data_IF_135542954685
#
_entry.id   IF_135542954685
#
_cell.length_a   1.000
_cell.length_b   1.000
_cell.length_c   1.000
_cell.angle_alpha   90.00
_cell.angle_beta   90.00
_cell.angle_gamma   90.00
#
_symmetry.space_group_name_H-M   'P 1'
#
loop_
_entity.id
_entity.type
_entity.pdbx_description
1 polymer ?
#
# COMPACT_ATOMS: atom_id res chain seq x y z
N UNK A 1 19.15 -39.57 -12.59
CA UNK A 1 18.89 -38.47 -14.00
C UNK A 1 18.02 -37.33 -13.09
N UNK A 2 18.99 -36.36 -12.62
CA UNK A 2 18.51 -35.37 -12.01
C UNK A 2 18.47 -33.85 -13.28
N UNK A 3 17.35 -33.83 -13.47
CA UNK A 3 16.79 -32.86 -14.28
C UNK A 3 16.86 -31.69 -13.60
N UNK A 4 18.09 -30.85 -14.23
CA UNK A 4 18.41 -29.63 -14.03
C UNK A 4 17.26 -28.60 -14.65
N UNK A 5 16.46 -28.28 -13.23
CA UNK A 5 14.87 -27.03 -14.04
C UNK A 5 16.00 -26.17 -14.74
N UNK A 6 16.09 -25.79 -15.97
CA UNK A 6 16.38 -24.70 -16.89
C UNK A 6 15.99 -23.41 -16.35
N UNK A 7 16.47 -22.37 -16.32
CA UNK A 7 15.99 -21.01 -16.13
C UNK A 7 14.58 -20.65 -16.71
N UNK A 8 14.79 -21.04 -17.85
CA UNK A 8 13.50 -20.61 -19.11
C UNK A 8 12.42 -21.80 -18.64
N UNK A 9 12.77 -22.98 -17.82
CA UNK A 9 11.44 -23.11 -17.68
C UNK A 9 10.57 -22.60 -16.29
N UNK A 10 11.69 -22.08 -15.47
CA UNK A 10 11.10 -21.20 -14.10
C UNK A 10 9.97 -20.29 -14.78
N UNK A 11 11.16 -19.72 -15.72
CA UNK A 11 10.30 -18.07 -16.36
C UNK A 11 8.99 -18.31 -17.03
N UNK A 12 8.59 -19.86 -17.06
CA UNK A 12 7.24 -19.83 -17.51
C UNK A 12 6.29 -20.24 -16.54
N UNK A 13 6.44 -20.41 -15.27
CA UNK A 13 5.85 -21.51 -14.32
C UNK A 13 4.04 -19.86 -14.24
N UNK A 14 3.02 -21.17 -14.31
CA UNK A 14 2.11 -20.37 -14.49
C UNK A 14 1.73 -19.99 -12.68
N UNK A 15 2.81 -20.09 -11.96
CA UNK A 15 2.27 -19.85 -10.39
C UNK A 15 3.77 -19.90 -9.94
N UNK A 16 4.57 -18.98 -8.61
CA UNK A 16 5.16 -18.78 -8.52
C UNK A 16 5.36 -19.32 -6.75
N UNK A 17 6.39 -19.27 -5.64
CA UNK A 17 6.40 -18.74 -4.59
C UNK A 17 8.05 -18.53 -4.26
N UNK A 18 7.53 -17.44 -3.25
CA UNK A 18 8.99 -16.85 -2.91
C UNK A 18 8.68 -16.64 -1.68
N UNK A 19 10.14 -16.51 -1.03
CA UNK A 19 10.34 -16.60 0.22
C UNK A 19 9.83 -14.82 0.61
N UNK A 20 9.62 -14.28 1.52
CA UNK A 20 9.76 -12.81 1.81
C UNK A 20 10.29 -13.00 3.33
N UNK A 21 11.39 -11.99 3.29
CA UNK A 21 12.40 -11.79 4.44
C UNK A 21 12.61 -10.39 4.85
N UNK A 22 12.17 -9.38 5.98
CA UNK A 22 11.98 -8.08 5.90
C UNK A 22 12.66 -7.68 7.31
N UNK A 23 13.69 -6.72 7.41
CA UNK A 23 13.26 -6.37 8.59
C UNK A 23 13.04 -5.09 9.09
N UNK A 24 12.51 -4.26 9.97
CA UNK A 24 12.18 -2.81 10.30
C UNK A 24 12.54 -3.24 11.73
N UNK A 25 12.97 -1.95 12.46
CA UNK A 25 13.23 -1.89 13.92
C UNK A 25 11.63 -1.93 14.76
N UNK A 26 10.53 -2.02 13.86
CA UNK A 26 9.65 -2.15 15.19
C UNK A 26 9.06 -3.90 14.59
N UNK A 27 8.55 -3.99 14.03
CA UNK A 27 8.96 -6.05 13.49
C UNK A 27 9.84 -6.77 13.90
N UNK A 28 11.26 -5.94 14.23
CA UNK A 28 12.42 -7.22 13.60
C UNK A 28 12.67 -7.80 12.75
N UNK A 29 13.46 -9.17 12.48
CA UNK A 29 13.24 -9.85 11.52
C UNK A 29 11.59 -10.32 11.33
N UNK A 30 11.32 -10.71 10.05
CA UNK A 30 9.86 -10.74 9.87
C UNK A 30 9.88 -12.16 8.60
N UNK A 31 9.74 -13.25 8.76
CA UNK A 31 9.94 -14.04 7.68
C UNK A 31 8.52 -14.77 7.25
N UNK A 32 8.40 -14.95 5.71
CA UNK A 32 7.27 -15.33 5.40
C UNK A 32 7.30 -16.17 4.07
N UNK A 33 6.22 -16.42 3.23
CA UNK A 33 6.04 -16.44 1.95
C UNK A 33 5.09 -16.10 1.47
N UNK A 34 5.05 -15.49 -0.38
CA UNK A 34 4.26 -15.08 -1.40
C UNK A 34 4.09 -15.98 -2.61
N UNK A 35 2.88 -16.14 -2.79
CA UNK A 35 2.26 -17.03 -3.86
C UNK A 35 1.95 -16.49 -4.66
N UNK A 36 2.13 -16.47 -6.01
CA UNK A 36 1.60 -15.35 -7.33
C UNK A 36 0.99 -16.66 -8.23
N UNK A 37 0.14 -16.50 -8.82
CA UNK A 37 -0.64 -16.96 -9.73
C UNK A 37 -0.97 -16.16 -11.17
N UNK A 38 -0.78 -16.78 -12.04
CA UNK A 38 -1.14 -15.71 -13.29
C UNK A 38 -1.38 -16.82 -14.40
N UNK A 39 -2.79 -16.59 -14.82
CA UNK A 39 -4.21 -16.99 -15.72
C UNK A 39 -4.54 -16.13 -16.64
N UNK A 40 -4.72 -16.79 -17.68
CA UNK A 40 -6.01 -16.03 -18.76
C UNK A 40 -7.46 -16.94 -18.68
N UNK A 41 -8.20 -15.97 -17.89
CA UNK A 41 -9.38 -16.32 -18.41
C UNK A 41 -10.19 -16.41 -19.97
N UNK A 42 -10.93 -17.31 -20.34
CA UNK A 42 -11.60 -17.32 -21.74
C UNK A 42 -11.94 -15.92 -22.02
N UNK A 43 -11.42 -15.96 -23.55
CA UNK A 43 -11.77 -14.93 -24.09
C UNK A 43 -10.87 -13.24 -23.70
N UNK A 44 -10.04 -13.55 -23.16
CA UNK A 44 -9.09 -11.91 -22.71
C UNK A 44 -7.11 -12.66 -22.87
N UNK A 45 -7.87 -11.20 -23.07
CA UNK A 45 -5.97 -10.93 -23.72
C UNK A 45 -5.14 -10.28 -22.05
N UNK A 46 -5.70 -10.14 -21.31
CA UNK A 46 -5.36 -9.84 -20.43
C UNK A 46 -4.75 -10.86 -19.42
N UNK A 47 -3.82 -10.93 -18.80
CA UNK A 47 -3.88 -11.59 -17.86
C UNK A 47 -4.07 -11.65 -16.22
N UNK A 48 -4.66 -11.73 -15.70
CA UNK A 48 -5.18 -11.86 -14.06
C UNK A 48 -4.16 -12.77 -13.04
N UNK A 49 -4.30 -12.29 -12.38
CA UNK A 49 -3.55 -12.36 -11.11
C UNK A 49 -3.95 -12.48 -10.00
N UNK A 50 -3.77 -13.91 -9.16
CA UNK A 50 -4.23 -13.54 -7.68
C UNK A 50 -3.05 -13.84 -6.95
N UNK A 51 -2.52 -13.37 -5.81
CA UNK A 51 -1.85 -13.45 -4.94
C UNK A 51 -2.20 -13.86 -3.38
N UNK A 52 -1.46 -14.23 -3.04
CA UNK A 52 -1.70 -14.88 -1.42
C UNK A 52 0.13 -14.52 -0.71
N UNK A 53 -0.13 -13.88 0.28
CA UNK A 53 1.26 -13.77 1.05
C UNK A 53 1.00 -13.71 2.57
N UNK A 54 1.93 -13.63 3.14
CA UNK A 54 1.80 -13.97 4.67
C UNK A 54 3.20 -14.25 5.26
N UNK A 55 3.01 -13.32 6.67
CA UNK A 55 4.80 -13.39 7.94
C UNK A 55 4.13 -13.49 8.86
N UNK A 56 5.30 -13.82 9.79
CA UNK A 56 5.36 -13.96 10.99
C UNK A 56 6.64 -13.34 11.44
N UNK A 57 6.55 -12.28 12.29
CA UNK A 57 7.79 -11.67 13.10
C UNK A 57 8.39 -11.75 14.29
N UNK A 58 9.62 -11.74 14.43
CA UNK A 58 10.10 -12.25 16.22
C UNK A 58 9.71 -11.44 17.23
N UNK A 59 8.89 -10.50 16.98
CA UNK A 59 8.21 -9.51 17.76
C UNK A 59 6.55 -10.46 17.89
N UNK A 60 6.29 -11.08 17.35
CA UNK A 60 5.12 -12.06 17.46
C UNK A 60 3.85 -11.07 16.50
N UNK A 61 4.53 -10.56 15.57
CA UNK A 61 3.71 -9.61 14.53
C UNK A 61 3.22 -10.86 13.17
N UNK A 62 2.01 -11.27 13.19
CA UNK A 62 1.43 -11.65 11.47
C UNK A 62 0.75 -11.17 10.99
N UNK A 63 0.94 -11.09 9.71
CA UNK A 63 -0.67 -11.31 9.18
C UNK A 63 -0.56 -12.45 7.81
N UNK A 64 -1.58 -12.40 6.99
CA UNK A 64 -2.12 -13.21 5.94
C UNK A 64 -2.87 -12.02 5.24
N UNK A 65 -2.20 -11.85 3.75
CA UNK A 65 -2.99 -11.23 2.52
C UNK A 65 -3.40 -11.98 1.18
N UNK A 66 -4.09 -12.07 0.90
CA UNK A 66 -5.11 -12.09 -0.73
C UNK A 66 -5.15 -10.78 -1.40
N UNK A 67 -4.89 -10.69 -2.58
CA UNK A 67 -5.13 -9.74 -3.34
C UNK A 67 -5.38 -10.23 -4.83
N UNK A 68 -5.79 -9.71 -5.85
CA UNK A 68 -5.76 -10.39 -6.92
C UNK A 68 -6.76 -8.80 -7.82
N UNK A 69 -6.15 -9.14 -9.64
CA UNK A 69 -6.96 -8.06 -10.29
C UNK A 69 -7.48 -9.68 -11.67
N UNK A 70 -8.53 -9.73 -11.50
CA UNK A 70 -9.67 -10.76 -12.97
C UNK A 70 -9.98 -9.50 -13.59
N UNK A 71 -9.32 -9.85 -15.20
CA UNK A 71 -9.88 -9.48 -16.10
C UNK A 71 -10.72 -9.87 -17.00
N UNK A 72 -11.78 -9.20 -17.19
CA UNK A 72 -13.19 -10.42 -17.71
C UNK A 72 -13.79 -9.18 -19.05
N UNK A 73 -14.54 -9.85 -20.51
CA UNK A 73 -15.00 -9.26 -21.12
C UNK A 73 -14.77 -9.75 -22.50
N UNK A 74 -15.63 -9.57 -23.37
CA UNK A 74 -15.50 -10.27 -24.04
C UNK A 74 -14.70 -10.17 -25.77
N UNK A 75 -13.89 -11.31 -26.32
CA UNK A 75 -13.28 -11.12 -27.70
C UNK A 75 -14.59 -10.73 -29.04
N UNK A 76 -14.36 -8.90 -29.00
CA UNK A 76 -15.25 -8.92 -30.69
C UNK A 76 -14.58 -9.36 -31.55
N UNK A 77 -15.16 -10.55 -31.82
CA UNK A 77 -15.02 -11.31 -33.44
C UNK A 77 -15.73 -10.12 -34.41
N UNK A 78 -15.09 -9.14 -34.77
CA UNK A 78 -15.35 -8.73 -35.70
C UNK A 78 -14.44 -8.87 -36.84
N UNK A 79 -15.38 -10.36 -37.57
CA UNK A 79 -14.91 -10.88 -38.94
C UNK A 79 -15.82 -9.55 -40.12
N UNK A 80 -15.19 -8.82 -40.12
CA UNK A 80 -16.21 -7.97 -40.91
C UNK A 80 -14.93 -6.71 -41.98
N UNK A 81 -14.88 -6.84 -43.11
CA UNK A 81 -13.96 -6.12 -43.70
C UNK A 81 -14.51 -4.58 -43.88
N UNK A 82 -13.82 -3.54 -43.27
CA UNK A 82 -13.62 -2.17 -43.90
C UNK A 82 -14.95 -1.63 -44.14
N UNK A 83 -15.26 -0.99 -43.45
CA UNK A 83 -15.86 0.47 -43.36
C UNK A 83 -16.56 1.22 -41.59
N UNK A 84 -16.07 2.50 -41.85
CA UNK A 84 -16.52 3.14 -40.78
C UNK A 84 -16.05 3.63 -39.22
N UNK A 85 -15.13 3.99 -39.31
CA UNK A 85 -14.98 4.61 -37.39
C UNK A 85 -16.16 4.72 -36.34
N UNK A 86 -16.08 3.62 -35.79
CA UNK A 86 -17.33 3.73 -34.37
C UNK A 86 -15.94 2.59 -33.72
N UNK A 87 -14.73 3.35 -32.88
CA UNK A 87 -14.14 2.61 -32.18
C UNK A 87 -15.52 2.06 -31.02
N UNK A 88 -15.67 0.88 -31.21
CA UNK A 88 -16.78 0.70 -29.96
C UNK A 88 -15.69 -0.23 -28.93
N UNK A 89 -15.09 0.43 -28.15
CA UNK A 89 -14.46 -0.36 -26.85
C UNK A 89 -14.90 -1.19 -26.46
N UNK A 90 -14.13 -2.58 -26.76
CA UNK A 90 -15.17 -3.43 -26.12
C UNK A 90 -15.02 -3.02 -24.13
N UNK A 91 -16.88 -3.89 -24.25
CA UNK A 91 -16.75 -3.53 -22.31
C UNK A 91 -15.88 -4.30 -21.87
N UNK A 92 -14.65 -4.24 -21.80
CA UNK A 92 -13.85 -4.92 -20.46
C UNK A 92 -13.67 -4.31 -19.02
N UNK A 93 -14.12 -5.18 -18.08
CA UNK A 93 -14.20 -5.05 -16.88
C UNK A 93 -13.30 -5.66 -15.86
N UNK A 94 -12.56 -5.22 -14.95
CA UNK A 94 -11.75 -6.12 -13.98
C UNK A 94 -12.42 -6.11 -12.49
N UNK A 95 -12.07 -7.25 -11.97
CA UNK A 95 -12.32 -7.40 -10.43
C UNK A 95 -11.43 -7.25 -10.06
N UNK A 96 -10.95 -6.22 -9.11
CA UNK A 96 -9.72 -6.28 -8.35
C UNK A 96 -10.25 -6.18 -6.54
N UNK A 97 -9.64 -7.11 -6.16
CA UNK A 97 -9.90 -7.26 -4.65
C UNK A 97 -8.67 -7.46 -3.56
N UNK A 98 -8.76 -7.16 -2.57
CA UNK A 98 -7.82 -7.37 -1.17
C UNK A 98 -8.90 -7.69 -0.31
N UNK A 99 -8.17 -8.95 0.55
CA UNK A 99 -8.31 -9.00 1.63
C UNK A 99 -7.05 -9.56 2.65
N UNK A 100 -7.46 -9.30 4.08
CA UNK A 100 -6.12 -10.11 4.94
C UNK A 100 -6.74 -9.73 6.06
N UNK A 101 -5.66 -10.45 7.20
CA UNK A 101 -5.66 -10.30 8.46
C UNK A 101 -4.61 -10.21 9.52
N UNK A 102 -4.31 -9.31 10.15
CA UNK A 102 -3.19 -9.49 10.92
C UNK A 102 -3.29 -9.39 12.34
N UNK A 103 -2.44 -9.62 13.27
CA UNK A 103 -2.73 -9.38 14.39
C UNK A 103 -0.83 -8.75 14.62
N UNK A 104 -0.89 -7.36 15.13
CA UNK A 104 0.50 -6.91 14.97
C UNK A 104 0.79 -5.87 16.46
N UNK A 105 1.26 -6.57 17.91
CA UNK A 105 1.35 -5.62 18.54
C UNK A 105 2.75 -4.63 17.80
N UNK A 106 2.57 -3.43 18.26
CA UNK A 106 3.23 -2.27 17.35
C UNK A 106 3.44 -1.14 18.43
N UNK A 107 4.02 -0.30 18.30
CA UNK A 107 3.69 1.10 19.65
C UNK A 107 3.10 2.19 19.04
N UNK A 108 2.18 2.30 20.14
CA UNK A 108 1.00 3.79 19.46
C UNK A 108 2.36 5.39 20.12
N UNK A 109 2.29 5.92 18.78
CA UNK A 109 2.59 7.17 19.05
C UNK A 109 2.15 8.47 19.03
N UNK A 110 0.86 8.37 18.97
CA UNK A 110 -0.36 9.39 18.94
C UNK A 110 -0.62 9.97 17.98
N UNK A 111 -1.29 10.49 17.22
CA UNK A 111 -1.69 11.53 16.10
C UNK A 111 -0.84 12.88 16.16
N UNK A 112 -0.41 13.13 14.63
CA UNK A 112 0.41 14.52 14.91
C UNK A 112 -0.18 15.35 15.68
N UNK A 113 -1.96 15.34 15.52
CA UNK A 113 -2.54 16.44 16.14
C UNK A 113 -2.19 16.42 18.26
N UNK A 114 -2.37 15.23 18.54
CA UNK A 114 -1.69 15.04 19.88
C UNK A 114 -0.40 15.54 20.19
N UNK A 115 0.41 15.28 19.63
CA UNK A 115 1.75 16.13 19.41
C UNK A 115 2.13 17.44 19.84
N UNK A 116 0.90 17.97 19.33
CA UNK A 116 1.08 19.26 18.98
C UNK A 116 0.75 19.59 20.51
N UNK A 117 -0.66 19.63 20.52
CA UNK A 117 -1.08 20.00 22.07
C UNK A 117 -0.95 19.55 23.18
N UNK A 118 0.38 18.39 23.40
CA UNK A 118 1.17 18.24 24.37
C UNK A 118 2.31 19.18 24.73
N UNK A 119 2.33 20.04 24.22
CA UNK A 119 3.39 20.92 24.20
C UNK A 119 2.48 22.15 25.09
N UNK A 120 1.60 22.29 25.13
CA UNK A 120 0.86 23.16 26.22
C UNK A 120 0.51 23.06 27.14
N UNK A 121 0.42 21.53 27.88
CA UNK A 121 0.41 21.03 29.06
C UNK A 121 -0.13 19.79 29.45
N UNK A 122 0.45 18.88 30.03
CA UNK A 122 0.02 17.69 31.01
C UNK A 122 -0.35 16.22 30.46
N UNK A 123 0.14 16.24 29.10
CA UNK A 123 0.26 14.90 28.88
C UNK A 123 1.48 15.05 28.06
N UNK A 124 2.72 15.08 28.94
CA UNK A 124 4.10 15.55 28.89
C UNK A 124 4.66 14.70 27.42
N UNK A 125 5.09 15.39 26.47
CA UNK A 125 6.38 15.05 25.54
C UNK A 125 7.07 13.54 25.38
N UNK A 126 6.97 13.60 27.09
CA UNK A 126 7.84 12.25 27.27
C UNK A 126 7.15 11.02 26.98
N UNK A 127 5.61 10.78 26.96
CA UNK A 127 5.07 9.54 26.76
C UNK A 127 4.93 9.36 25.38
N UNK A 128 4.66 10.50 24.28
CA UNK A 128 4.82 10.47 23.16
C UNK A 128 6.49 10.07 22.28
N UNK A 129 7.62 10.36 23.09
CA UNK A 129 8.71 10.10 23.04
C UNK A 129 9.27 8.65 23.27
N UNK A 130 8.56 7.92 24.14
CA UNK A 130 8.83 6.64 24.71
C UNK A 130 8.06 5.61 23.82
N UNK A 131 6.22 6.15 23.28
CA UNK A 131 5.25 5.37 22.68
C UNK A 131 4.73 4.28 23.46
N UNK A 132 3.64 3.91 23.60
CA UNK A 132 2.76 3.06 24.41
C UNK A 132 2.59 1.79 23.87
N UNK A 133 2.95 0.42 24.78
CA UNK A 133 2.42 -0.87 23.64
C UNK A 133 1.29 -0.91 22.99
N UNK A 134 1.20 -1.17 22.06
CA UNK A 134 -0.15 -1.27 20.97
C UNK A 134 -0.74 -2.63 20.86
N UNK A 135 -1.49 -2.95 20.97
CA UNK A 135 -1.91 -3.79 20.15
C UNK A 135 -3.01 -4.03 18.95
N UNK A 136 -2.91 -3.96 17.75
CA UNK A 136 -3.73 -4.32 16.68
C UNK A 136 -4.21 -5.49 16.22
N UNK A 137 -5.28 -5.84 16.12
CA UNK A 137 -5.89 -6.79 15.60
C UNK A 137 -6.84 -6.41 14.31
N UNK A 138 -6.74 -6.58 12.90
CA UNK A 138 -7.13 -6.48 11.94
C UNK A 138 -7.54 -7.15 10.85
N UNK A 139 -8.87 -6.97 10.48
CA UNK A 139 -9.21 -7.46 8.81
C UNK A 139 -9.71 -6.10 8.59
N UNK A 140 -9.46 -6.51 7.05
CA UNK A 140 -9.99 -6.22 6.07
C UNK A 140 -10.63 -6.71 4.82
N UNK A 141 -11.40 -6.22 3.94
CA UNK A 141 -11.86 -6.38 2.73
C UNK A 141 -12.47 -5.35 1.76
N UNK A 142 -11.74 -5.48 0.80
CA UNK A 142 -11.79 -4.27 -0.49
C UNK A 142 -11.94 -4.81 -1.67
N UNK A 143 -13.25 -4.88 -2.22
CA UNK A 143 -13.41 -5.47 -3.45
C UNK A 143 -13.96 -3.72 -4.65
N UNK A 144 -13.64 -3.85 -5.91
CA UNK A 144 -13.64 -3.05 -6.89
C UNK A 144 -13.54 -3.68 -7.78
N UNK A 145 -15.03 -3.09 -8.75
CA UNK A 145 -15.19 -3.77 -10.26
C UNK A 145 -15.16 -2.45 -11.27
N UNK A 146 -13.55 -1.63 -11.64
CA UNK A 146 -13.93 -0.38 -12.58
C UNK A 146 -14.21 -1.54 -13.89
N UNK A 147 -15.00 -0.45 -14.89
CA UNK A 147 -15.50 -0.90 -16.07
C UNK A 147 -14.25 0.19 -16.88
N UNK A 148 -14.02 -0.76 -18.39
CA UNK A 148 -13.41 0.21 -19.19
C UNK A 148 -14.42 1.34 -19.74
N UNK A 149 -13.94 2.82 -19.43
CA UNK A 149 -14.98 3.71 -20.10
C UNK A 149 -13.66 4.40 -21.46
N UNK A 150 -12.72 3.94 -21.88
CA UNK A 150 -11.45 4.04 -22.62
C UNK A 150 -10.60 3.55 -22.86
N UNK A 151 -9.49 3.66 -23.43
CA UNK A 151 -8.39 2.99 -24.15
C UNK A 151 -7.59 2.49 -22.96
N UNK A 152 -7.18 3.74 -22.00
CA UNK A 152 -6.49 3.32 -20.47
C UNK A 152 -7.30 3.55 -19.50
N UNK A 153 -8.48 3.76 -19.61
CA UNK A 153 -9.37 4.44 -18.42
C UNK A 153 -9.97 3.78 -18.06
N UNK A 154 -10.67 3.29 -16.45
CA UNK A 154 -12.01 2.56 -16.18
C UNK A 154 -12.78 3.14 -14.82
N UNK A 155 -13.38 3.52 -14.54
CA UNK A 155 -14.25 3.61 -13.49
C UNK A 155 -15.53 2.83 -13.13
N UNK A 156 -15.61 2.21 -11.37
CA UNK A 156 -16.67 1.87 -11.29
C UNK A 156 -16.98 1.84 -9.52
N UNK A 157 -17.97 0.97 -9.16
CA UNK A 157 -18.09 0.88 -7.78
C UNK A 157 -16.67 0.56 -6.96
N UNK A 158 -16.16 0.60 -5.96
CA UNK A 158 -15.34 0.28 -4.67
C UNK A 158 -16.66 0.24 -3.51
N UNK A 159 -15.92 -1.39 -3.05
CA UNK A 159 -16.72 -1.68 -1.61
C UNK A 159 -15.66 -2.14 -0.36
N UNK A 160 -15.44 -1.67 0.55
CA UNK A 160 -14.47 -2.27 1.57
C UNK A 160 -15.00 -1.95 2.97
N UNK A 161 -14.57 -3.48 3.81
CA UNK A 161 -14.85 -3.30 4.94
C UNK A 161 -13.54 -3.65 5.91
N UNK A 162 -13.56 -3.03 6.81
CA UNK A 162 -12.88 -3.20 7.76
C UNK A 162 -13.13 -3.89 9.34
N UNK A 163 -12.42 -4.52 10.22
CA UNK A 163 -12.99 -4.86 11.17
C UNK A 163 -11.62 -4.62 12.17
N UNK A 164 -11.49 -3.87 13.51
CA UNK A 164 -10.02 -3.43 13.92
C UNK A 164 -10.82 -3.59 15.93
N UNK A 165 -9.53 -4.65 16.29
CA UNK A 165 -10.05 -4.61 17.78
C UNK A 165 -8.10 -4.25 18.21
N UNK A 166 -8.59 -3.31 19.15
CA UNK A 166 -7.01 -2.60 19.42
C UNK A 166 -6.89 -2.30 20.92
N UNK A 167 -5.94 -2.46 21.80
CA UNK A 167 -6.06 -1.59 22.96
C UNK A 167 -4.14 -0.83 22.85
N UNK A 168 -4.49 0.11 23.85
CA UNK A 168 -3.04 0.85 23.92
C UNK A 168 -2.78 0.60 25.65
N UNK A 169 -1.74 0.00 26.19
CA UNK A 169 -1.47 -0.34 27.55
C UNK A 169 -1.62 1.09 28.03
N UNK A 170 -2.05 1.07 29.51
CA UNK A 170 -2.53 1.42 30.45
C UNK A 170 -3.39 3.71 29.83
N UNK A 171 -3.97 2.86 28.83
CA UNK A 171 -4.51 4.18 27.80
C UNK A 171 -5.73 3.86 27.53
N UNK A 172 -6.05 3.00 27.20
CA UNK A 172 -7.45 2.51 26.13
C UNK A 172 -7.47 1.32 25.54
N UNK A 173 -8.62 0.75 25.28
CA UNK A 173 -8.65 -0.68 25.19
C UNK A 173 -10.04 -0.61 24.59
N UNK A 174 -10.34 -0.96 23.15
CA UNK A 174 -11.53 -1.06 22.38
C UNK A 174 -12.75 -2.25 23.50
N UNK A 175 -13.65 -1.34 23.49
CA UNK A 175 -14.73 -2.55 24.46
C UNK A 175 -15.53 -3.95 23.26
N UNK A 176 -15.56 -3.21 21.95
CA UNK A 176 -16.04 -3.81 20.95
C UNK A 176 -15.59 -3.80 19.75
N UNK A 177 -15.36 -4.72 18.82
CA UNK A 177 -14.34 -4.42 17.52
C UNK A 177 -15.09 -3.41 17.01
N UNK A 178 -14.36 -2.05 16.52
CA UNK A 178 -14.78 -1.67 15.20
C UNK A 178 -15.23 -1.97 14.05
N UNK A 179 -16.06 -1.70 13.63
CA UNK A 179 -16.73 -2.14 11.91
C UNK A 179 -16.64 -1.21 10.94
N UNK A 180 -16.16 -0.82 10.17
CA UNK A 180 -16.32 -0.18 9.08
C UNK A 180 -16.72 -0.60 8.16
N UNK A 181 -17.95 -0.08 7.57
CA UNK A 181 -17.92 -0.64 5.90
C UNK A 181 -18.10 0.75 5.26
N UNK A 182 -17.59 0.50 3.81
CA UNK A 182 -17.39 1.62 3.01
C UNK A 182 -17.81 1.46 1.53
N UNK A 183 -18.53 2.30 0.75
CA UNK A 183 -18.91 2.17 -0.43
C UNK A 183 -18.81 3.22 -1.02
N UNK A 184 -18.51 3.33 -2.49
CA UNK A 184 -18.24 4.52 -3.10
C UNK A 184 -17.72 3.90 -4.74
N UNK A 185 -16.55 5.02 -5.15
CA UNK A 185 -16.32 4.75 -6.93
C UNK A 185 -14.63 4.80 -6.73
N UNK A 186 -14.13 4.15 -7.61
CA UNK A 186 -12.77 3.85 -8.63
C UNK A 186 -12.85 5.08 -10.00
N UNK A 187 -11.63 5.61 -9.83
CA UNK A 187 -11.53 5.58 -11.39
C UNK A 187 -10.17 5.34 -11.51
N UNK A 188 -9.85 5.07 -12.52
CA UNK A 188 -8.06 4.00 -12.91
C UNK A 188 -8.02 5.01 -14.42
N UNK A 189 -6.73 5.10 -14.42
CA UNK A 189 -5.71 5.58 -15.52
C UNK A 189 -4.48 4.57 -15.84
N UNK A 190 -4.53 3.74 -16.72
CA UNK A 190 -3.22 2.96 -16.57
C UNK A 190 -2.82 2.54 -18.39
N UNK A 191 -1.22 3.70 -18.47
CA UNK A 191 -0.73 3.56 -19.68
C UNK A 191 0.31 2.97 -19.82
N UNK A 192 0.54 2.09 -18.57
CA UNK A 192 2.12 1.39 -18.94
C UNK A 192 2.01 0.33 -19.68
N UNK A 193 3.52 0.38 -20.02
CA UNK A 193 4.01 -0.75 -20.76
C UNK A 193 4.16 -2.18 -20.39
N UNK A 194 4.26 -2.47 -18.79
CA UNK A 194 4.45 -3.36 -18.13
C UNK A 194 3.74 -3.11 -16.99
N UNK A 195 2.66 -4.05 -15.93
CA UNK A 195 1.85 -3.71 -14.92
C UNK A 195 3.28 -4.34 -13.63
N UNK A 196 3.89 -5.04 -14.10
CA UNK A 196 4.86 -5.73 -12.92
C UNK A 196 6.29 -4.99 -12.92
N UNK A 197 6.97 -4.52 -14.17
CA UNK A 197 7.90 -3.80 -14.19
C UNK A 197 8.11 -2.88 -14.99
N UNK A 198 7.26 -1.79 -15.15
CA UNK A 198 7.21 -0.30 -16.19
C UNK A 198 8.18 0.54 -16.20
N UNK A 199 8.41 0.64 -17.50
CA UNK A 199 9.72 1.34 -17.78
C UNK A 199 9.37 2.65 -18.56
N UNK A 200 7.91 2.55 -19.14
CA UNK A 200 7.02 3.60 -19.26
C UNK A 200 5.70 4.20 -19.36
N UNK A 201 4.94 5.38 -18.99
CA UNK A 201 3.94 5.54 -19.17
C UNK A 201 3.33 5.93 -17.67
N UNK A 202 2.08 6.04 -17.64
CA UNK A 202 1.56 7.03 -16.38
C UNK A 202 0.21 5.65 -15.66
N UNK A 203 -0.13 5.66 -14.43
CA UNK A 203 -0.74 5.21 -13.15
C UNK A 203 -1.24 5.72 -12.32
N UNK A 204 -3.10 6.05 -12.63
CA UNK A 204 -3.14 7.21 -11.82
C UNK A 204 -4.94 6.01 -11.23
N UNK A 205 -4.54 6.12 -9.84
CA UNK A 205 -5.88 5.51 -9.17
C UNK A 205 -6.11 6.39 -7.94
N UNK A 206 -7.47 7.13 -8.35
CA UNK A 206 -8.66 7.98 -7.28
C UNK A 206 -9.85 7.17 -6.46
N UNK A 207 -9.66 7.01 -5.24
CA UNK A 207 -11.12 6.06 -4.48
C UNK A 207 -11.60 6.94 -3.94
N UNK A 208 -12.97 6.90 -3.63
CA UNK A 208 -13.81 8.62 -2.63
C UNK A 208 -14.99 7.21 -2.06
N UNK A 209 -14.66 7.12 -1.04
CA UNK A 209 -15.77 5.81 -0.49
C UNK A 209 -16.54 7.05 0.89
N UNK A 210 -17.61 6.59 1.08
CA UNK A 210 -18.67 6.80 1.92
C UNK A 210 -18.37 5.93 3.16
N UNK A 211 -17.98 5.96 4.43
CA UNK A 211 -17.84 4.76 5.16
C UNK A 211 -18.53 4.60 6.51
N UNK A 212 -19.36 4.20 7.12
CA UNK A 212 -20.39 4.04 8.05
C UNK A 212 -19.26 2.90 9.21
N UNK A 213 -19.02 3.66 10.38
CA UNK A 213 -18.18 2.90 11.23
C UNK A 213 -19.10 3.31 12.56
N UNK A 214 -19.34 1.82 13.45
CA UNK A 214 -20.26 1.59 14.36
C UNK A 214 -19.36 2.14 15.80
N UNK A 215 -20.71 2.03 16.38
CA UNK A 215 -19.89 2.25 18.33
C UNK A 215 -18.52 2.53 18.54
N UNK A 216 -17.98 3.75 18.09
CA UNK A 216 -17.04 4.77 18.34
C UNK A 216 -17.07 4.87 19.59
N UNK A 217 -16.18 4.98 20.85
CA UNK A 217 -16.64 5.14 21.92
C UNK A 217 -15.92 6.97 22.08
N UNK A 218 -17.21 7.27 22.64
CA UNK A 218 -17.08 9.29 22.92
C UNK A 218 -16.85 9.37 24.22
N UNK A 219 -16.75 10.64 24.99
CA UNK A 219 -16.94 10.89 26.34
C UNK A 219 -18.76 11.21 26.38
N UNK A 220 -19.49 10.69 25.64
CA UNK A 220 -20.69 10.93 26.29
C UNK A 220 -21.43 9.08 26.12
N UNK A 221 -20.82 8.03 25.49
CA UNK A 221 -21.37 6.69 25.47
C UNK A 221 -20.72 6.45 24.05
N UNK A 222 -21.40 5.83 23.61
CA UNK A 222 -21.28 4.81 22.10
C UNK A 222 -22.11 5.63 21.11
N UNK A 223 -21.31 5.94 19.80
CA UNK A 223 -21.87 6.96 18.87
C UNK A 223 -21.31 6.05 17.18
N UNK A 224 -21.86 5.85 16.42
CA UNK A 224 -22.02 5.56 15.12
C UNK A 224 -21.68 6.91 14.34
N UNK A 225 -20.64 6.53 13.11
CA UNK A 225 -20.20 8.26 12.06
C UNK A 225 -19.88 7.56 11.05
N UNK A 226 -20.55 8.72 9.81
CA UNK A 226 -19.88 8.63 8.81
C UNK A 226 -18.29 9.36 8.67
N UNK A 227 -17.65 8.49 8.02
CA UNK A 227 -16.68 8.51 7.62
C UNK A 227 -16.56 9.29 5.92
N UNK A 228 -15.70 10.24 5.33
CA UNK A 228 -15.42 10.00 3.72
C UNK A 228 -13.84 9.67 4.26
N UNK A 229 -13.42 8.56 2.87
CA UNK A 229 -12.11 7.99 2.55
C UNK A 229 -11.92 8.98 1.44
N UNK A 230 -11.10 9.91 0.95
CA UNK A 230 -10.09 9.96 -0.27
C UNK A 230 -8.90 9.16 -0.33
N UNK A 231 -8.46 8.41 -1.73
CA UNK A 231 -6.97 8.27 -2.01
C UNK A 231 -6.95 8.52 -3.37
N UNK A 232 -5.73 9.09 -3.49
CA UNK A 232 -4.96 9.30 -5.05
C UNK A 232 -3.61 8.10 -4.54
N UNK A 233 -3.43 7.54 -5.70
CA UNK A 233 -1.83 7.36 -5.82
C UNK A 233 -1.72 7.03 -7.53
N UNK A 234 -0.99 7.85 -7.81
CA UNK A 234 -0.18 8.27 -9.18
C UNK A 234 1.14 7.99 -9.44
N UNK A 235 1.62 7.52 -10.49
CA UNK A 235 3.06 6.62 -10.55
C UNK A 235 3.38 6.98 -12.19
N UNK A 236 4.41 7.38 -12.13
CA UNK A 236 5.00 7.99 -13.46
C UNK A 236 6.51 7.04 -14.13
N UNK A 237 6.83 6.87 -14.92
CA UNK A 237 7.87 6.13 -15.38
C UNK A 237 8.15 6.68 -16.49
N UNK A 238 9.45 7.04 -16.66
CA UNK A 238 10.23 7.87 -17.77
C UNK A 238 11.36 7.11 -18.27
N UNK A 239 11.67 6.72 -19.47
CA UNK A 239 12.32 5.99 -20.03
C UNK A 239 13.40 7.13 -20.18
N UNK A 240 14.69 6.88 -19.75
CA UNK A 240 16.01 7.19 -20.60
C UNK A 240 16.98 6.55 -21.13
N UNK A 241 18.21 7.24 -21.76
CA UNK A 241 19.05 6.20 -22.74
C UNK A 241 19.65 5.66 -21.50
N UNK A 242 20.47 4.75 -22.57
CA UNK A 242 20.76 2.98 -21.57
C UNK A 242 20.01 2.34 -20.86
N UNK A 243 19.02 2.10 -20.80
CA UNK A 243 18.10 1.46 -20.53
C UNK A 243 17.81 1.70 -18.77
N UNK A 244 17.83 3.03 -18.77
CA UNK A 244 17.70 3.76 -17.21
C UNK A 244 16.31 4.20 -17.19
N UNK A 245 15.28 4.25 -15.89
CA UNK A 245 14.37 4.63 -15.67
C UNK A 245 14.08 5.64 -14.73
N UNK A 246 13.55 6.47 -14.69
CA UNK A 246 13.00 7.73 -14.12
C UNK A 246 11.82 7.18 -13.17
N UNK A 247 10.89 6.61 -12.35
CA UNK A 247 10.05 6.49 -11.75
C UNK A 247 9.84 7.06 -10.35
N UNK A 248 8.54 7.79 -10.48
CA UNK A 248 7.78 8.47 -9.27
C UNK A 248 6.48 8.00 -8.69
N UNK A 249 6.26 8.05 -7.69
CA UNK A 249 5.19 7.96 -7.00
C UNK A 249 4.60 8.93 -6.25
N UNK A 250 3.18 9.57 -6.47
CA UNK A 250 3.11 10.46 -5.44
C UNK A 250 1.48 9.51 -4.87
N UNK A 251 1.83 9.24 -3.35
CA UNK A 251 0.14 9.07 -2.75
C UNK A 251 -0.11 9.98 -2.09
N UNK A 252 -1.77 9.91 -1.69
CA UNK A 252 -2.21 10.88 -0.70
C UNK A 252 -3.69 10.02 -0.15
N UNK A 253 -3.90 10.30 1.15
CA UNK A 253 -4.76 10.03 1.66
C UNK A 253 -5.75 11.01 2.57
N UNK A 254 -7.12 10.52 2.79
CA UNK A 254 -7.45 11.97 3.74
C UNK A 254 -8.41 11.11 4.01
N UNK A 255 -8.91 11.33 5.80
CA UNK A 255 -9.89 11.18 6.27
C UNK A 255 -10.64 11.50 6.80
N UNK A 256 -11.98 12.37 6.08
CA UNK A 256 -12.85 13.19 6.74
C UNK A 256 -13.72 12.16 7.48
N UNK A 257 -13.79 13.21 8.84
CA UNK A 257 -14.55 12.28 10.06
C UNK A 257 -15.16 13.71 10.97
N UNK A 258 -16.14 13.57 11.39
CA UNK A 258 -16.68 14.19 12.70
C UNK A 258 -15.47 14.79 13.25
N UNK A 259 -15.31 15.99 13.70
CA UNK A 259 -14.48 16.24 14.47
C UNK A 259 -14.43 16.56 16.32
N UNK A 260 -15.44 15.86 16.74
CA UNK A 260 -15.66 15.21 18.03
C UNK A 260 -15.46 13.85 18.09
N UNK A 261 -15.28 13.28 17.45
CA UNK A 261 -14.86 11.76 17.55
C UNK A 261 -13.39 11.45 17.97
N UNK A 262 -13.11 11.10 18.67
CA UNK A 262 -11.71 10.60 19.01
C UNK A 262 -10.96 10.54 17.89
N UNK A 263 -9.78 10.95 17.39
CA UNK A 263 -8.34 10.34 17.23
C UNK A 263 -8.20 8.90 17.58
N UNK A 264 -7.91 9.09 18.36
CA UNK A 264 -8.05 7.64 19.57
C UNK A 264 -8.78 6.71 19.01
N UNK A 265 -10.04 6.62 18.81
CA UNK A 265 -10.64 5.62 18.58
C UNK A 265 -10.97 5.10 17.00
N UNK A 266 -10.60 6.48 16.37
CA UNK A 266 -10.56 5.74 15.01
C UNK A 266 -8.61 5.45 14.50
N UNK A 267 -8.07 6.20 15.23
CA UNK A 267 -6.28 5.21 14.76
C UNK A 267 -6.28 4.53 14.17
N UNK A 268 -6.90 2.92 14.54
CA UNK A 268 -6.63 2.15 13.65
C UNK A 268 -6.75 1.86 11.92
N UNK A 269 -7.64 3.19 12.00
CA UNK A 269 -8.26 3.60 10.09
C UNK A 269 -8.03 5.07 9.60
N UNK A 270 -6.98 6.01 10.36
CA UNK A 270 -6.41 6.76 9.80
C UNK A 270 -5.30 6.66 9.03
N UNK A 271 -5.03 7.70 8.30
CA UNK A 271 -3.63 7.80 7.37
C UNK A 271 -2.52 7.64 7.68
N UNK A 272 -1.76 6.83 7.40
CA UNK A 272 -0.53 6.52 7.69
C UNK A 272 0.70 6.96 6.70
N UNK A 273 1.93 7.28 6.93
CA UNK A 273 3.12 7.26 6.18
C UNK A 273 4.08 6.36 6.62
N UNK A 274 5.12 5.76 5.55
CA UNK A 274 6.01 4.95 5.98
C UNK A 274 5.87 3.62 5.06
N UNK A 275 6.47 2.71 5.48
CA UNK A 275 6.53 1.32 4.87
C UNK A 275 7.18 0.82 3.74
N UNK A 276 7.05 -0.50 3.33
CA UNK A 276 7.16 -0.51 2.35
C UNK A 276 6.67 -0.22 0.80
N UNK A 277 5.18 0.11 1.13
CA UNK A 277 4.92 0.38 0.29
C UNK A 277 4.15 1.66 0.58
N UNK A 278 4.48 2.78 1.09
CA UNK A 278 4.66 3.95 1.78
C UNK A 278 5.84 5.07 1.38
N UNK A 279 6.21 5.76 2.35
CA UNK A 279 8.00 6.23 2.79
C UNK A 279 8.89 4.79 2.71
N UNK A 280 9.74 4.38 1.97
CA UNK A 280 10.69 3.63 2.51
C UNK A 280 11.64 4.60 3.62
N UNK A 281 11.85 3.91 4.59
CA UNK A 281 12.97 3.94 5.36
C UNK A 281 12.29 4.73 6.81
N UNK A 282 10.72 5.34 6.61
CA UNK A 282 9.74 4.89 7.81
C UNK A 282 9.09 4.23 8.37
N UNK A 283 8.99 4.21 10.01
CA UNK A 283 7.97 3.06 9.96
C UNK A 283 6.50 3.03 10.02
N UNK A 284 6.15 2.49 9.07
CA UNK A 284 4.68 2.54 8.98
C UNK A 284 3.73 2.78 9.66
N UNK A 285 3.66 2.68 11.13
CA UNK A 285 2.83 3.27 12.16
C UNK A 285 3.12 4.03 13.21
N UNK A 286 4.06 4.52 12.65
CA UNK A 286 4.97 6.00 13.59
C UNK A 286 3.88 7.58 13.26
N UNK A 287 4.18 7.79 12.48
CA UNK A 287 3.35 8.77 11.88
C UNK A 287 1.83 8.60 10.89
N UNK A 288 0.63 9.04 11.66
CA UNK A 288 -0.83 8.82 11.36
C UNK A 288 -0.99 10.25 11.83
N UNK A 289 -2.63 10.47 10.60
CA UNK A 289 -3.40 11.60 10.96
C UNK A 289 -4.28 11.70 10.10
N UNK A 290 -5.18 12.20 9.84
CA UNK A 290 -6.20 12.51 8.91
C UNK A 290 -5.98 12.82 7.43
N UNK A 291 -4.54 13.60 7.26
CA UNK A 291 -4.09 13.83 5.68
C UNK A 291 -3.05 12.93 5.78
N UNK A 292 -2.52 12.00 4.80
CA UNK A 292 -1.42 11.70 4.29
C UNK A 292 -0.85 12.14 2.76
N UNK A 293 0.30 12.81 2.84
CA UNK A 293 0.91 12.92 1.89
C UNK A 293 2.30 12.37 1.45
N UNK A 294 2.64 11.53 0.33
CA UNK A 294 4.14 11.41 -0.12
C UNK A 294 4.45 11.84 -1.16
N UNK A 295 5.79 11.80 -1.60
CA UNK A 295 6.27 11.88 -3.15
C UNK A 295 7.72 10.61 -3.03
N UNK A 296 7.84 10.08 -3.67
CA UNK A 296 8.72 9.18 -3.86
C UNK A 296 9.57 9.15 -5.02
N UNK A 297 10.64 8.88 -5.70
CA UNK A 297 11.47 8.90 -6.69
C UNK A 297 12.49 8.02 -6.98
N UNK A 298 12.38 7.20 -7.89
CA UNK A 298 13.80 6.24 -8.03
C UNK A 298 14.15 6.22 -9.36
N UNK A 299 15.35 6.10 -8.90
CA UNK A 299 16.56 6.10 -10.36
C UNK A 299 16.61 4.45 -10.64
N UNK A 300 16.16 3.80 -11.69
CA UNK A 300 16.86 2.23 -12.27
C UNK A 300 17.65 2.17 -13.04
N UNK A 301 18.96 1.34 -12.35
CA UNK A 301 20.10 1.51 -13.49
C UNK A 301 20.05 -0.10 -13.55
N UNK A 302 20.32 -0.04 -14.97
CA UNK A 302 20.37 -1.47 -15.70
C UNK A 302 21.98 -2.15 -14.81
N UNK A 303 22.49 -3.40 -14.30
CA UNK A 303 23.84 -3.48 -14.09
C UNK A 303 24.09 -4.53 -14.98
N UNK A 304 23.23 -6.04 -14.86
CA UNK A 304 24.10 -7.31 -15.69
C UNK A 304 22.93 -7.49 -16.12
N UNK A 305 22.19 -8.36 -16.95
CA UNK A 305 21.44 -9.16 -17.42
C UNK A 305 20.10 -9.02 -16.78
N UNK A 306 19.90 -9.75 -15.90
CA UNK A 306 18.65 -9.69 -14.92
C UNK A 306 18.97 -8.57 -13.68
N UNK A 307 19.75 -8.32 -13.86
CA UNK A 307 19.94 -7.20 -11.83
C UNK A 307 20.12 -5.72 -12.51
N UNK A 308 19.12 -5.15 -11.50
CA UNK A 308 19.07 -3.94 -11.86
C UNK A 308 19.24 -3.24 -10.43
N UNK A 309 20.07 -1.88 -10.41
CA UNK A 309 20.54 -1.30 -9.05
C UNK A 309 18.96 -0.16 -9.06
N UNK A 310 19.29 0.63 -7.88
CA UNK A 310 17.93 1.37 -7.88
C UNK A 310 18.54 2.39 -6.72
N UNK A 311 18.50 3.76 -6.86
CA UNK A 311 18.71 4.92 -6.19
C UNK A 311 17.31 5.19 -5.46
N UNK A 312 16.53 5.48 -4.47
CA UNK A 312 15.20 6.24 -3.99
C UNK A 312 15.89 7.17 -3.23
N UNK A 313 14.75 8.54 -3.42
CA UNK A 313 14.44 9.01 -2.13
C UNK A 313 12.99 9.83 -2.15
N UNK A 314 12.30 9.88 -1.20
CA UNK A 314 10.83 10.12 -0.90
C UNK A 314 10.75 11.12 0.31
N UNK A 315 9.73 12.05 0.13
CA UNK A 315 9.29 13.01 1.29
C UNK A 315 8.11 12.55 1.80
N UNK A 316 7.59 13.46 2.82
CA UNK A 316 5.80 13.42 3.06
C UNK A 316 5.84 13.64 4.37
N UNK A 317 4.54 13.79 4.45
CA UNK A 317 4.22 14.04 6.19
C UNK A 317 2.56 13.53 6.34
N UNK A 318 2.34 13.49 7.55
CA UNK A 318 0.62 13.75 7.91
C UNK A 318 0.42 15.01 8.41
N UNK A 319 -0.89 15.39 8.23
CA UNK A 319 -1.40 16.79 8.74
C UNK A 319 -3.33 16.43 9.57
N UNK A 320 -3.17 16.99 10.61
CA UNK A 320 -4.74 17.37 10.97
C UNK A 320 -5.40 18.21 9.78
N UNK A 321 -6.12 18.34 9.34
CA UNK A 321 -7.13 18.86 8.40
C UNK A 321 -8.13 20.29 9.09
N UNK A 322 -8.20 20.25 10.49
CA UNK A 322 -8.85 21.24 10.83
C UNK A 322 -7.38 22.01 11.31
N UNK A 323 -6.12 21.92 11.47
CA UNK A 323 -5.02 22.41 12.27
C UNK A 323 -3.83 22.32 11.91
N UNK A 324 -3.89 22.80 10.14
CA UNK A 324 -2.95 22.38 9.11
C UNK A 324 -1.72 23.50 8.99
N UNK A 325 -0.84 22.34 9.94
CA UNK A 325 0.81 22.94 9.83
C UNK A 325 1.78 22.77 9.00
N UNK A 326 2.76 23.58 8.81
CA UNK A 326 4.04 23.11 7.69
C UNK A 326 4.79 23.03 8.93
N UNK A 327 5.54 21.94 8.79
CA UNK A 327 6.76 20.94 9.51
C UNK A 327 7.80 20.64 8.56
N UNK A 328 8.74 20.48 9.27
CA UNK A 328 9.89 19.66 8.71
C UNK A 328 9.51 18.27 8.19
N UNK A 329 9.26 18.12 6.71
CA UNK A 329 8.88 16.80 5.95
C UNK A 329 10.18 15.84 6.42
N UNK A 330 9.35 14.75 6.44
CA UNK A 330 9.86 13.11 7.22
C UNK A 330 10.19 12.68 5.26
N UNK A 331 11.80 12.44 5.38
CA UNK A 331 12.58 12.07 4.22
C UNK A 331 13.15 10.89 4.01
N UNK A 332 12.87 9.67 3.55
CA UNK A 332 12.93 8.61 3.27
C UNK A 332 13.95 8.89 2.20
N UNK A 333 15.32 7.82 2.34
CA UNK A 333 15.65 7.59 1.04
C UNK A 333 16.86 6.02 1.22
N UNK A 334 17.54 6.15 0.40
CA UNK A 334 18.02 4.49 0.01
C UNK A 334 18.59 4.20 -1.17
N UNK A 335 18.93 2.68 -1.31
CA UNK A 335 19.29 1.99 -2.53
C UNK A 335 18.57 0.55 -2.76
N UNK A 336 18.70 -0.18 -3.63
CA UNK A 336 17.99 -1.65 -4.00
C UNK A 336 18.47 -1.91 -5.10
N UNK A 337 18.70 -3.34 -5.06
CA UNK A 337 19.02 -4.43 -6.07
C UNK A 337 17.35 -4.92 -6.71
N UNK A 338 17.30 -5.41 -7.72
CA UNK A 338 15.90 -5.60 -8.64
C UNK A 338 16.97 -7.07 -9.26
N UNK A 339 16.36 -8.35 -9.42
CA UNK A 339 16.16 -9.25 -10.19
C UNK A 339 15.32 -9.77 -10.53
N UNK A 340 14.88 -9.58 -12.06
CA UNK A 340 14.05 -10.00 -12.67
C UNK A 340 14.09 -11.83 -12.84
N UNK A 341 12.62 -12.20 -12.36
CA UNK A 341 12.94 -13.64 -12.22
C UNK A 341 11.80 -14.74 -13.40
N UNK A 342 11.11 -13.86 -14.00
CA UNK A 342 10.30 -14.13 -15.32
C UNK A 342 10.32 -13.44 -16.58
N UNK A 343 9.31 -13.80 -17.40
CA UNK A 343 9.28 -13.01 -18.84
C UNK A 343 8.37 -12.03 -18.83
N UNK A 344 7.34 -12.34 -17.58
CA UNK A 344 6.27 -10.85 -17.05
C UNK A 344 7.23 -10.23 -16.73
N UNK A 345 8.61 -9.99 -16.17
CA UNK A 345 9.92 -9.15 -15.71
C UNK A 345 9.04 -9.04 -13.99
N UNK A 346 8.62 -10.10 -13.51
CA UNK A 346 8.41 -10.45 -12.09
C UNK A 346 9.98 -10.18 -11.52
N UNK A 347 9.94 -8.96 -10.48
CA UNK A 347 11.21 -8.86 -9.66
C UNK A 347 11.37 -9.63 -8.33
N UNK A 348 12.27 -9.65 -7.81
CA UNK A 348 12.66 -10.09 -6.44
C UNK A 348 13.38 -8.71 -6.06
N UNK A 349 12.81 -7.46 -5.41
CA UNK A 349 13.38 -6.32 -4.60
C UNK A 349 13.93 -6.59 -3.39
N UNK A 350 15.23 -6.31 -3.48
CA UNK A 350 15.99 -5.78 -2.42
C UNK A 350 16.05 -4.15 -1.63
N UNK A 351 15.70 -3.65 -0.81
CA UNK A 351 16.11 -2.58 -0.39
C UNK A 351 16.37 -1.98 0.76
N UNK A 352 17.59 -1.54 0.70
CA UNK A 352 18.13 -0.58 2.03
C UNK A 352 17.33 0.50 2.41
N UNK A 353 17.10 0.97 3.68
CA UNK A 353 16.38 2.39 3.49
C UNK A 353 16.55 2.84 4.79
N UNK A 354 17.12 3.92 5.13
CA UNK A 354 16.74 5.61 6.29
C UNK A 354 16.15 6.09 5.72
N UNK A 355 16.05 7.02 6.96
CA UNK A 355 14.93 8.20 7.00
C UNK A 355 15.73 9.31 7.93
N UNK A 356 15.36 10.47 8.09
CA UNK A 356 15.77 11.40 8.97
C UNK A 356 14.99 12.02 9.71
N UNK A 357 14.45 10.82 10.25
CA UNK A 357 13.47 10.69 11.87
C UNK A 357 14.42 10.76 12.67
N UNK A 358 14.41 11.58 13.42
CA UNK A 358 15.31 11.30 14.85
C UNK A 358 15.67 10.27 15.71
N UNK A 359 16.62 9.84 15.66
CA UNK A 359 16.82 8.45 16.37
C UNK A 359 16.33 8.25 18.02
N UNK A 360 16.10 9.33 18.66
CA UNK A 360 15.81 9.57 19.89
C UNK A 360 14.10 9.66 19.95
N UNK A 361 13.64 9.51 19.14
CA UNK A 361 12.02 9.46 19.07
C UNK A 361 11.82 7.95 18.92
N UNK A 362 13.01 6.95 18.88
CA UNK A 362 12.52 5.57 18.66
C UNK A 362 13.39 4.40 18.56
N UNK A 363 14.66 5.04 19.37
CA UNK A 363 16.17 4.44 20.44
C UNK A 363 16.68 3.83 18.94
N UNK A 364 16.21 4.45 17.25
CA UNK A 364 16.47 3.07 16.58
C UNK A 364 17.25 4.10 15.50
N UNK A 365 18.49 4.03 15.70
CA UNK A 365 19.27 4.06 14.53
C UNK A 365 19.50 3.04 13.33
N UNK A 366 18.23 2.62 13.07
CA UNK A 366 17.60 1.60 12.03
C UNK A 366 18.13 1.79 10.55
N UNK A 367 18.61 0.88 9.80
CA UNK A 367 18.11 0.88 8.54
C UNK A 367 16.68 -0.15 8.57
N UNK A 368 16.15 0.37 7.93
CA UNK A 368 14.82 -0.91 7.05
C UNK A 368 15.49 -1.73 5.62
N UNK A 369 15.19 -3.01 6.10
CA UNK A 369 15.55 -3.74 4.97
C UNK A 369 14.47 -4.58 4.57
N UNK A 370 14.21 -4.49 3.03
CA UNK A 370 13.02 -4.85 2.26
C UNK A 370 13.32 -5.98 1.38
N UNK A 371 12.75 -7.50 1.65
CA UNK A 371 13.25 -8.55 0.84
C UNK A 371 11.53 -8.77 0.12
N UNK A 372 11.15 -8.48 -1.06
CA UNK A 372 10.05 -8.67 -1.50
C UNK A 372 9.98 -9.01 -2.93
N UNK A 373 8.77 -9.62 -3.77
CA UNK A 373 8.54 -9.98 -5.08
C UNK A 373 7.83 -9.55 -5.86
N UNK A 374 8.07 -7.80 -5.50
CA UNK A 374 7.02 -6.86 -6.14
C UNK A 374 8.10 -5.58 -6.07
N UNK A 375 7.70 -4.81 -7.26
CA UNK A 375 8.16 -3.19 -7.31
C UNK A 375 7.51 -2.53 -5.93
N UNK A 376 8.55 -1.10 -5.37
CA UNK A 376 7.59 -0.19 -4.58
C UNK A 376 6.93 0.53 -4.94
N UNK A 377 6.65 0.88 -6.29
CA UNK A 377 5.50 1.43 -6.90
C UNK A 377 5.39 0.97 -8.54
#
# INVERSE_FOLDING_TARGET
>A
MSHAISLDSLLNLPAMGIPVVNYTPESTWEFGAAAQGYFRLPNQERTSIVQLDGTYSLNHQWYINAQGTLYFGRKNHTTQPYTTLHHTTPHSWQLQFRAGYSDRPATYYGTYHDSHFANEGNLGIGMLRQGHPYQLQRGYLQVQAPISVGKNTAVGPIADMLIAQFAIEDTYTTTHPLVQIGLGAVALYDSRDNVFYPKKGLFAKLTATAAYTNKIDIPQGQQATINGLLSADVRHYIPLPHDLVIAWQFKGQMMLSEYFISHLTLYPMLPRLGGQDGLRGINSDMFRDDIMLALQAELRIPIWSIFRATVFAGIGDVYDYHNWHWEIPKVGYGIGLRAAINKAKVNIRFDIARSNVDPRWNNINAYSFYLTATEAF
#
